data_IF_336844374670
#
_entry.id   IF_336844374670
#
_cell.length_a   1.000
_cell.length_b   1.000
_cell.length_c   1.000
_cell.angle_alpha   90.00
_cell.angle_beta   90.00
_cell.angle_gamma   90.00
#
_symmetry.space_group_name_H-M   'P 1'
#
loop_
_entity.id
_entity.type
_entity.pdbx_description
1 polymer ?
#
# COMPACT_ATOMS: atom_id res chain seq x y z
N UNK A 1 17.06 -21.53 17.85
CA UNK A 1 16.76 -21.77 16.58
C UNK A 1 16.57 -23.42 15.86
N UNK A 2 15.67 -23.20 14.89
CA UNK A 2 15.01 -24.71 14.59
C UNK A 2 16.26 -25.10 13.96
N UNK A 3 15.92 -27.21 14.13
CA UNK A 3 16.74 -27.61 13.49
C UNK A 3 17.12 -27.54 12.14
N UNK A 4 18.54 -28.19 11.55
CA UNK A 4 18.37 -28.17 9.92
C UNK A 4 17.62 -29.18 9.46
N UNK A 5 17.15 -30.29 9.95
CA UNK A 5 15.75 -31.39 9.52
C UNK A 5 14.60 -30.32 9.28
N UNK A 6 14.55 -29.53 10.17
CA UNK A 6 13.00 -28.41 9.91
C UNK A 6 12.79 -27.39 8.55
N UNK A 7 14.56 -26.76 8.94
CA UNK A 7 14.76 -26.19 7.37
C UNK A 7 14.55 -26.37 6.06
N UNK A 8 15.27 -28.32 6.03
CA UNK A 8 14.81 -28.43 4.81
C UNK A 8 13.38 -29.29 4.46
N UNK A 9 12.76 -29.19 5.46
CA UNK A 9 11.13 -29.59 5.06
C UNK A 9 10.77 -28.47 4.87
N UNK A 10 10.66 -27.08 5.43
CA UNK A 10 10.47 -25.96 4.87
C UNK A 10 11.00 -25.52 3.52
N UNK A 11 11.56 -25.98 3.14
CA UNK A 11 12.89 -25.48 1.80
C UNK A 11 11.87 -26.37 0.92
N UNK A 12 11.53 -27.80 1.07
CA UNK A 12 11.15 -28.69 0.11
C UNK A 12 9.37 -27.77 0.08
N UNK A 13 8.85 -27.73 0.90
CA UNK A 13 7.45 -27.03 0.98
C UNK A 13 7.03 -26.04 0.26
N UNK A 14 8.20 -25.15 0.13
CA UNK A 14 8.68 -23.63 -0.78
C UNK A 14 8.49 -23.82 -2.14
N UNK A 15 9.49 -24.80 -2.52
CA UNK A 15 9.89 -25.37 -3.64
C UNK A 15 8.44 -25.72 -4.40
N UNK A 16 8.15 -26.43 -3.73
CA UNK A 16 6.67 -27.11 -4.84
C UNK A 16 5.77 -26.17 -4.89
N UNK A 17 5.74 -25.36 -3.34
CA UNK A 17 4.15 -24.65 -4.09
C UNK A 17 4.83 -22.90 -5.28
N UNK A 18 6.42 -22.61 -5.32
CA UNK A 18 6.58 -22.09 -6.14
C UNK A 18 7.35 -22.64 -7.52
N UNK A 19 7.96 -23.59 -7.82
CA UNK A 19 8.12 -24.32 -8.83
C UNK A 19 9.85 -23.75 -9.05
N UNK A 20 10.33 -23.36 -7.80
CA UNK A 20 11.79 -23.15 -8.31
C UNK A 20 12.95 -24.63 -7.28
N UNK A 21 13.89 -24.57 -8.41
CA UNK A 21 14.83 -25.81 -7.79
C UNK A 21 15.13 -25.58 -7.06
N UNK A 22 15.19 -26.76 -5.76
CA UNK A 22 15.42 -27.17 -3.97
C UNK A 22 17.27 -26.78 -4.25
N UNK A 23 17.87 -27.05 -5.40
CA UNK A 23 19.42 -27.32 -4.91
C UNK A 23 19.88 -25.57 -4.70
N UNK A 24 18.82 -24.81 -5.18
CA UNK A 24 19.25 -23.68 -5.68
C UNK A 24 19.19 -22.81 -3.96
N UNK A 25 18.15 -22.82 -3.80
CA UNK A 25 18.01 -22.55 -2.25
C UNK A 25 18.86 -23.09 -1.49
N UNK A 26 19.00 -23.87 -1.28
CA UNK A 26 20.11 -24.71 -0.21
C UNK A 26 21.33 -23.94 -0.47
N UNK A 27 22.16 -23.25 -1.65
CA UNK A 27 22.97 -22.67 -1.76
C UNK A 27 22.79 -21.40 -0.82
N UNK A 28 21.58 -20.69 -1.40
CA UNK A 28 21.64 -19.39 -0.86
C UNK A 28 21.03 -19.23 0.48
N UNK A 29 20.78 -20.75 1.35
CA UNK A 29 20.48 -20.64 2.82
C UNK A 29 21.86 -20.79 3.54
N UNK A 30 22.75 -21.40 2.64
CA UNK A 30 24.57 -21.64 3.09
C UNK A 30 25.17 -20.09 2.95
N UNK A 31 25.15 -19.20 1.99
CA UNK A 31 25.31 -17.84 2.04
C UNK A 31 24.99 -17.14 2.94
N UNK A 32 25.53 -16.75 4.41
CA UNK A 32 25.15 -15.99 5.70
C UNK A 32 25.41 -14.61 4.94
N UNK A 33 24.65 -13.44 6.05
CA UNK A 33 23.85 -12.41 5.48
C UNK A 33 25.50 -11.61 5.06
N UNK A 34 25.56 -10.83 4.42
CA UNK A 34 26.69 -9.78 3.68
C UNK A 34 26.48 -8.81 4.88
N UNK A 35 27.80 -7.98 5.13
CA UNK A 35 28.02 -6.92 6.23
C UNK A 35 27.93 -5.69 5.37
N UNK A 36 27.13 -4.82 6.27
CA UNK A 36 26.75 -3.62 5.85
C UNK A 36 28.45 -2.36 6.06
N UNK A 37 28.58 -1.60 4.82
CA UNK A 37 29.63 -0.52 4.77
C UNK A 37 29.28 0.68 5.33
N UNK A 38 30.10 0.79 7.07
CA UNK A 38 30.52 1.57 7.71
C UNK A 38 31.06 2.92 6.65
N UNK A 39 30.53 4.22 7.20
CA UNK A 39 30.75 5.82 7.37
C UNK A 39 31.96 5.91 7.80
N UNK A 40 33.17 6.90 7.58
CA UNK A 40 33.91 8.12 8.02
C UNK A 40 34.89 8.03 7.27
N UNK A 41 35.89 8.58 6.48
CA UNK A 41 35.68 10.28 6.98
C UNK A 41 37.31 10.61 7.23
N UNK A 42 37.62 11.32 6.26
CA UNK A 42 39.17 11.47 5.85
C UNK A 42 39.47 12.31 5.05
N UNK A 43 40.38 13.79 5.00
CA UNK A 43 40.52 14.72 4.35
C UNK A 43 42.21 14.41 3.52
N UNK A 44 42.56 15.13 2.65
CA UNK A 44 43.79 15.53 1.97
C UNK A 44 43.43 15.67 0.53
N UNK A 45 43.90 16.62 -0.10
CA UNK A 45 44.98 17.71 -0.59
C UNK A 45 45.69 17.11 -1.65
N UNK A 46 46.02 18.29 -2.63
CA UNK A 46 46.61 18.46 -4.06
C UNK A 46 46.76 17.73 -4.88
N UNK A 47 46.69 18.69 -6.24
CA UNK A 47 47.43 17.99 -7.55
C UNK A 47 46.22 18.29 -8.35
N UNK A 48 46.15 19.51 -8.99
CA UNK A 48 45.84 19.51 -10.22
C UNK A 48 47.17 19.74 -10.57
N UNK A 49 47.20 19.16 -12.32
CA UNK A 49 48.06 19.31 -12.95
C UNK A 49 47.99 17.75 -14.02
N UNK A 50 47.65 18.23 -15.29
CA UNK A 50 48.05 16.51 -16.19
C UNK A 50 47.04 16.62 -17.22
N UNK A 51 47.46 17.15 -18.52
CA UNK A 51 46.41 17.08 -19.88
C UNK A 51 47.11 15.78 -20.33
N UNK A 52 46.32 15.22 -21.15
CA UNK A 52 46.61 14.19 -22.66
C UNK A 52 45.93 13.07 -22.67
N UNK A 53 45.64 12.51 -23.53
CA UNK A 53 45.31 10.83 -23.95
C UNK A 53 43.66 10.57 -24.20
N UNK A 54 43.26 10.79 -25.67
CA UNK A 54 43.05 10.16 -26.88
C UNK A 54 42.41 8.49 -26.38
N UNK A 55 41.80 8.21 -27.62
CA UNK A 55 41.26 7.02 -28.03
C UNK A 55 41.15 6.06 -27.35
N UNK A 56 40.04 5.31 -27.94
CA UNK A 56 39.99 4.05 -28.44
C UNK A 56 39.00 2.98 -27.53
N UNK A 57 37.48 3.02 -28.35
CA UNK A 57 36.79 1.94 -28.89
C UNK A 57 36.89 0.46 -28.00
N UNK A 58 35.24 -0.02 -28.00
CA UNK A 58 34.86 -1.27 -28.26
C UNK A 58 34.64 -2.24 -27.26
N UNK A 59 33.95 -2.70 -27.41
CA UNK A 59 32.70 -3.82 -27.23
C UNK A 59 32.11 -3.94 -25.17
N UNK A 60 30.92 -4.72 -25.15
CA UNK A 60 30.03 -5.19 -26.19
C UNK A 60 28.79 -5.12 -25.56
N UNK A 61 27.49 -5.44 -26.32
CA UNK A 61 26.59 -5.45 -25.90
C UNK A 61 25.91 -6.57 -26.35
N UNK A 62 25.46 -7.80 -25.39
CA UNK A 62 24.24 -8.50 -25.55
C UNK A 62 23.45 -8.55 -24.48
N UNK A 63 22.22 -8.41 -24.62
CA UNK A 63 21.03 -8.54 -23.87
C UNK A 63 21.11 -9.67 -22.57
N UNK A 64 20.08 -9.13 -21.68
CA UNK A 64 19.88 -9.91 -20.28
C UNK A 64 18.72 -9.47 -19.64
N UNK A 65 17.40 -8.75 -20.13
CA UNK A 65 16.27 -8.84 -19.48
C UNK A 65 15.71 -9.45 -18.17
N UNK A 66 15.97 -8.66 -17.38
CA UNK A 66 14.33 -9.83 -15.75
C UNK A 66 15.20 -8.56 -14.70
N UNK A 67 14.86 -7.40 -14.91
CA UNK A 67 14.36 -6.00 -13.68
C UNK A 67 13.15 -5.24 -14.05
N UNK A 68 12.39 -5.22 -15.32
CA UNK A 68 11.32 -4.53 -15.44
C UNK A 68 10.09 -4.55 -14.39
N UNK A 69 10.09 -5.83 -14.15
CA UNK A 69 8.44 -6.37 -13.66
C UNK A 69 8.70 -5.19 -12.19
N UNK A 70 9.37 -5.16 -11.52
CA UNK A 70 8.96 -4.60 -10.00
C UNK A 70 9.12 -2.78 -10.41
N UNK A 71 9.58 -2.46 -10.93
CA UNK A 71 10.04 -0.85 -11.57
C UNK A 71 8.59 -0.57 -12.83
N UNK A 72 8.18 -1.43 -12.88
CA UNK A 72 6.91 -0.97 -13.93
C UNK A 72 5.64 -1.23 -13.17
N UNK A 73 5.60 -2.41 -12.18
CA UNK A 73 4.45 -2.20 -11.09
C UNK A 73 4.32 -0.84 -9.97
N UNK A 74 5.86 -0.64 -9.43
CA UNK A 74 6.07 0.77 -9.16
C UNK A 74 5.91 2.12 -10.08
N UNK A 75 5.99 2.15 -10.87
CA UNK A 75 5.61 3.05 -12.11
C UNK A 75 4.41 2.98 -12.34
N UNK A 76 3.57 1.86 -12.65
CA UNK A 76 2.30 1.91 -12.32
C UNK A 76 1.33 2.53 -11.30
N UNK A 77 1.57 2.24 -10.61
CA UNK A 77 1.58 2.59 -9.02
C UNK A 77 1.66 4.05 -8.39
N UNK A 78 2.42 5.08 -9.51
CA UNK A 78 2.64 5.95 -9.46
C UNK A 78 1.48 6.81 -10.72
N UNK A 79 1.17 5.59 -11.08
CA UNK A 79 0.14 6.27 -12.88
C UNK A 79 -0.97 6.75 -12.45
N UNK A 80 -1.58 5.93 -11.42
CA UNK A 80 -3.22 6.45 -10.82
C UNK A 80 -2.90 7.54 -10.05
N UNK A 81 -2.44 7.84 -9.25
CA UNK A 81 -1.85 8.86 -8.32
C UNK A 81 -2.59 10.38 -8.50
N UNK A 82 -3.17 10.57 -9.82
CA UNK A 82 -3.82 12.04 -10.32
C UNK A 82 -5.11 12.01 -9.37
N UNK A 83 -5.94 11.43 -9.13
CA UNK A 83 -7.31 11.90 -8.80
C UNK A 83 -7.01 10.88 -6.94
N UNK A 84 -6.16 10.64 -6.85
CA UNK A 84 -5.95 9.92 -5.54
C UNK A 84 -6.97 8.60 -4.66
N UNK A 85 -6.71 8.27 -3.72
CA UNK A 85 -7.54 6.59 -3.64
C UNK A 85 -8.87 6.30 -3.26
N UNK A 86 -9.51 7.81 -3.27
CA UNK A 86 -10.91 7.50 -2.78
C UNK A 86 -11.77 7.64 -4.58
N UNK A 87 -11.21 8.73 -5.43
CA UNK A 87 -11.64 8.47 -6.70
C UNK A 87 -11.59 7.40 -7.62
N UNK A 88 -10.08 6.58 -7.17
CA UNK A 88 -9.87 5.13 -7.57
C UNK A 88 -11.00 3.58 -7.39
N UNK A 89 -11.34 4.31 -6.19
CA UNK A 89 -12.42 3.29 -5.29
C UNK A 89 -13.78 3.31 -5.84
N UNK A 90 -13.83 4.73 -6.58
CA UNK A 90 -15.39 4.65 -7.49
C UNK A 90 -15.16 3.90 -8.60
N UNK A 91 -13.92 4.36 -9.49
CA UNK A 91 -13.90 3.87 -10.94
C UNK A 91 -14.25 2.04 -10.64
N UNK A 92 -13.31 1.64 -9.78
CA UNK A 92 -13.75 0.20 -9.00
C UNK A 92 -14.95 -0.38 -8.86
N UNK A 93 -15.55 0.65 -7.98
CA UNK A 93 -17.02 0.15 -7.88
C UNK A 93 -17.99 0.42 -8.85
N UNK A 94 -17.30 0.68 -10.31
CA UNK A 94 -18.13 0.40 -11.51
C UNK A 94 -18.15 -0.96 -12.14
N UNK A 95 -16.34 -1.50 -12.05
CA UNK A 95 -16.20 -2.71 -12.71
C UNK A 95 -16.25 -3.84 -11.20
N UNK A 96 -15.97 -3.49 -10.23
CA UNK A 96 -16.01 -4.37 -9.30
C UNK A 96 -16.61 -4.41 -8.02
N UNK A 97 -18.05 -4.20 -7.93
CA UNK A 97 -19.27 -3.76 -7.68
C UNK A 97 -19.12 -4.25 -6.09
N UNK A 98 -19.13 -5.24 -6.14
CA UNK A 98 -19.20 -6.50 -4.69
C UNK A 98 -18.05 -6.62 -3.92
N UNK A 99 -17.24 -7.21 -4.86
CA UNK A 99 -15.68 -7.06 -4.18
C UNK A 99 -15.52 -5.48 -3.10
N UNK A 100 -15.87 -4.57 -4.14
CA UNK A 100 -15.42 -3.61 -3.14
C UNK A 100 -16.77 -2.89 -2.17
N UNK A 101 -17.67 -3.44 -2.46
CA UNK A 101 -18.39 -3.06 -1.23
C UNK A 101 -18.70 -3.81 -0.13
N UNK A 102 -17.93 -4.86 0.12
CA UNK A 102 -17.54 -5.38 1.26
C UNK A 102 -16.27 -4.81 2.17
N UNK A 103 -15.58 -4.16 1.21
CA UNK A 103 -14.81 -3.33 2.05
C UNK A 103 -15.02 -1.96 2.50
N UNK A 104 -15.29 -1.28 1.49
CA UNK A 104 -15.69 0.38 1.50
C UNK A 104 -16.63 0.59 2.82
N UNK A 105 -16.31 1.74 3.44
CA UNK A 105 -17.27 2.48 4.74
C UNK A 105 -17.12 3.60 4.70
N UNK A 106 -17.85 4.75 5.09
CA UNK A 106 -18.21 5.81 5.40
C UNK A 106 -16.60 6.42 5.59
N UNK A 107 -16.01 5.79 6.69
CA UNK A 107 -14.86 6.92 7.48
C UNK A 107 -13.74 6.64 6.43
N UNK A 108 -13.62 5.38 5.20
CA UNK A 108 -12.71 5.72 4.58
C UNK A 108 -12.66 6.46 3.25
N UNK A 109 -13.46 7.98 3.48
CA UNK A 109 -13.77 8.73 2.87
C UNK A 109 -13.64 10.31 3.32
N UNK A 110 -12.38 11.21 2.87
CA UNK A 110 -12.25 12.13 3.28
C UNK A 110 -13.17 13.19 3.06
N UNK A 111 -12.91 13.11 1.29
CA UNK A 111 -13.69 14.01 1.05
C UNK A 111 -15.57 14.13 0.86
N UNK A 112 -15.94 14.97 1.49
CA UNK A 112 -17.14 15.00 1.83
C UNK A 112 -17.74 14.38 -0.02
N UNK A 113 -17.64 15.08 -1.20
CA UNK A 113 -18.48 14.66 -2.41
C UNK A 113 -18.01 13.51 -3.03
N UNK A 114 -16.91 13.10 -2.51
CA UNK A 114 -16.30 11.64 -2.86
C UNK A 114 -17.57 10.51 -2.03
N UNK A 115 -17.49 11.25 -1.05
CA UNK A 115 -18.55 9.86 0.29
C UNK A 115 -19.75 10.30 -0.16
N UNK A 116 -20.50 11.48 -0.90
CA UNK A 116 -21.14 11.71 -1.61
C UNK A 116 -22.05 10.58 -2.49
N UNK A 117 -20.92 10.76 -3.46
CA UNK A 117 -20.67 9.98 -4.81
C UNK A 117 -21.17 8.70 -3.89
N UNK A 118 -20.07 7.70 -3.11
CA UNK A 118 -20.27 6.54 -2.74
C UNK A 118 -21.43 5.72 -2.27
N UNK A 119 -22.19 6.76 -1.19
CA UNK A 119 -23.68 6.78 -0.91
C UNK A 119 -24.58 6.67 -1.77
N UNK A 120 -24.35 7.03 -2.79
CA UNK A 120 -25.51 7.39 -4.00
C UNK A 120 -25.20 5.68 -4.84
N UNK A 121 -23.88 5.64 -5.47
CA UNK A 121 -23.38 4.51 -5.78
C UNK A 121 -23.57 2.79 -4.69
N UNK A 122 -24.05 2.87 -3.48
CA UNK A 122 -23.86 1.82 -2.88
C UNK A 122 -25.62 2.03 -2.57
N UNK A 123 -26.58 2.74 -2.74
CA UNK A 123 -27.97 2.75 -2.56
C UNK A 123 -28.56 2.35 -3.89
N UNK A 124 -28.00 2.52 -4.98
CA UNK A 124 -28.27 2.38 -6.22
C UNK A 124 -27.57 1.16 -7.06
N UNK A 125 -28.40 0.31 -7.37
CA UNK A 125 -27.56 -1.02 -8.43
C UNK A 125 -26.90 -0.12 -9.73
N UNK A 126 -27.22 0.42 -10.52
CA UNK A 126 -26.85 1.26 -11.58
C UNK A 126 -25.83 1.85 -11.40
N UNK A 127 -25.27 2.50 -12.17
CA UNK A 127 -24.16 4.07 -12.42
C UNK A 127 -25.52 4.92 -12.55
N UNK A 128 -26.26 5.00 -13.63
CA UNK A 128 -27.60 5.83 -14.16
C UNK A 128 -28.31 5.89 -12.69
N UNK A 129 -29.01 5.34 -12.26
CA UNK A 129 -30.05 5.44 -11.27
C UNK A 129 -29.08 6.34 -9.89
N UNK A 130 -27.61 5.53 -9.56
CA UNK A 130 -27.00 6.51 -8.48
C UNK A 130 -26.48 7.81 -8.99
N UNK A 131 -26.20 8.15 -10.45
CA UNK A 131 -26.24 9.51 -11.16
C UNK A 131 -27.48 10.75 -10.90
N UNK A 132 -28.37 10.31 -11.32
CA UNK A 132 -30.05 10.73 -11.00
C UNK A 132 -30.25 10.97 -9.85
N UNK A 133 -30.05 10.57 -8.66
CA UNK A 133 -30.44 10.56 -7.10
C UNK A 133 -29.15 11.51 -6.61
N UNK A 134 -28.18 11.41 -7.18
CA UNK A 134 -27.01 12.11 -6.31
C UNK A 134 -26.92 14.03 -6.39
N UNK A 135 -26.81 14.60 -5.72
CA UNK A 135 -26.45 15.91 -6.01
C UNK A 135 -25.49 15.85 -7.30
N UNK A 136 -25.66 17.00 -7.72
CA UNK A 136 -24.71 17.82 -9.17
C UNK A 136 -23.54 17.25 -9.34
N UNK A 137 -22.27 17.60 -8.39
CA UNK A 137 -21.25 17.19 -8.00
C UNK A 137 -21.04 15.69 -7.93
N UNK A 138 -21.72 14.98 -6.93
CA UNK A 138 -21.34 13.79 -6.86
C UNK A 138 -22.08 13.06 -8.22
N UNK A 139 -23.32 13.21 -9.15
CA UNK A 139 -23.53 13.25 -10.19
C UNK A 139 -22.33 13.18 -11.18
N UNK A 140 -21.55 14.16 -10.93
CA UNK A 140 -20.25 14.67 -11.98
C UNK A 140 -19.20 13.92 -12.22
N UNK A 141 -19.26 13.51 -10.82
CA UNK A 141 -17.74 12.24 -10.14
C UNK A 141 -18.52 10.98 -10.60
N UNK A 142 -19.34 11.01 -10.43
CA UNK A 142 -20.03 8.98 -11.07
C UNK A 142 -19.75 8.84 -12.18
N UNK A 143 -20.21 9.85 -12.95
CA UNK A 143 -20.11 9.70 -14.35
C UNK A 143 -18.93 9.81 -14.84
N UNK A 144 -17.94 10.67 -14.27
CA UNK A 144 -16.62 10.43 -14.73
C UNK A 144 -16.05 9.18 -14.56
N UNK A 145 -16.37 8.62 -13.13
CA UNK A 145 -15.41 7.54 -12.55
C UNK A 145 -15.83 6.07 -13.44
N UNK A 146 -17.19 6.38 -14.25
CA UNK A 146 -17.62 5.50 -15.56
C UNK A 146 -17.27 5.14 -16.57
N UNK A 147 -16.55 6.54 -17.31
CA UNK A 147 -15.82 6.45 -17.79
C UNK A 147 -14.60 6.27 -18.03
N UNK A 148 -13.68 6.97 -17.16
CA UNK A 148 -11.83 7.05 -17.03
C UNK A 148 -12.12 5.39 -16.59
N UNK A 149 -11.30 4.90 -17.26
CA UNK A 149 -10.54 3.56 -16.83
C UNK A 149 -9.26 3.25 -15.51
N UNK A 150 -9.72 2.61 -14.68
CA UNK A 150 -8.25 2.24 -13.45
C UNK A 150 -7.71 1.07 -14.26
N UNK A 151 -6.19 0.91 -13.77
CA UNK A 151 -5.52 -0.35 -13.63
C UNK A 151 -5.14 -0.33 -12.27
N UNK A 152 -5.95 -0.01 -11.81
CA UNK A 152 -5.35 -0.32 -10.17
C UNK A 152 -6.14 -1.26 -9.58
N UNK A 153 -5.78 -2.29 -8.92
CA UNK A 153 -6.09 -3.30 -8.45
C UNK A 153 -7.01 -3.48 -7.01
N UNK A 154 -7.85 -3.29 -6.87
CA UNK A 154 -9.06 -3.35 -5.80
C UNK A 154 -8.35 -3.67 -4.12
N UNK A 155 -7.36 -4.31 -4.26
CA UNK A 155 -6.66 -5.04 -3.01
C UNK A 155 -6.18 -3.57 -2.75
N UNK A 156 -4.99 -3.45 -3.89
CA UNK A 156 -4.14 -1.93 -3.74
C UNK A 156 -5.01 -0.51 -3.16
N UNK A 157 -5.99 -0.43 -3.55
CA UNK A 157 -6.94 0.76 -3.44
C UNK A 157 -7.50 0.66 -2.14
N UNK A 158 -7.92 -0.68 -1.63
CA UNK A 158 -8.10 -0.63 -0.15
C UNK A 158 -7.08 -0.67 0.79
N UNK A 159 -6.18 -0.96 0.31
CA UNK A 159 -5.24 -1.30 2.00
C UNK A 159 -4.27 0.33 1.62
N UNK A 160 -4.39 0.99 0.73
CA UNK A 160 -4.16 2.91 0.73
C UNK A 160 -5.24 3.49 1.56
N UNK A 161 -6.61 2.80 1.00
CA UNK A 161 -7.43 3.81 1.71
C UNK A 161 -7.35 3.56 3.17
N UNK A 162 -7.41 2.27 3.35
CA UNK A 162 -7.35 2.04 5.08
C UNK A 162 -6.00 2.58 5.83
N UNK A 163 -5.13 2.53 5.08
CA UNK A 163 -3.74 3.30 5.47
C UNK A 163 -3.98 4.77 5.66
N UNK A 164 -4.59 5.21 4.85
CA UNK A 164 -5.03 6.46 5.17
C UNK A 164 -5.91 6.97 5.52
N UNK A 165 -7.07 6.19 5.76
CA UNK A 165 -8.04 6.79 7.14
C UNK A 165 -7.78 6.21 8.49
N UNK A 166 -6.54 5.26 8.11
CA UNK A 166 -5.93 4.83 10.38
C UNK A 166 -5.16 5.90 10.31
N UNK A 167 -4.21 6.67 9.75
CA UNK A 167 -3.46 7.70 9.99
C UNK A 167 -4.24 9.07 10.11
N UNK A 168 -5.79 9.33 9.58
CA UNK A 168 -6.83 10.26 9.77
C UNK A 168 -7.44 9.96 11.37
N UNK A 169 -7.27 8.81 11.61
CA UNK A 169 -8.06 8.28 12.94
C UNK A 169 -7.25 8.35 13.70
N UNK A 170 -5.58 8.07 13.64
CA UNK A 170 -4.79 8.65 14.50
C UNK A 170 -4.45 10.08 14.87
N UNK A 171 -4.55 11.12 13.83
CA UNK A 171 -4.21 12.30 14.14
C UNK A 171 -5.78 12.64 15.24
N UNK A 172 -6.93 12.39 14.91
CA UNK A 172 -8.36 12.12 15.51
C UNK A 172 -8.17 11.91 17.30
N UNK A 173 -7.68 10.89 17.24
CA UNK A 173 -7.17 10.13 18.39
C UNK A 173 -6.35 10.94 19.48
N UNK A 174 -5.04 11.18 18.90
CA UNK A 174 -4.09 12.07 19.35
C UNK A 174 -4.31 13.53 19.89
N UNK A 175 -5.34 13.77 18.81
CA UNK A 175 -6.03 15.81 19.06
C UNK A 175 -7.23 15.19 20.35
N UNK A 176 -7.58 14.30 20.27
CA UNK A 176 -8.60 13.71 21.62
C UNK A 176 -7.94 13.68 22.99
N UNK A 177 -7.13 12.98 22.87
CA UNK A 177 -5.93 12.43 24.39
C UNK A 177 -5.71 13.81 24.74
N UNK A 178 -4.96 14.63 23.68
CA UNK A 178 -4.20 16.31 24.35
C UNK A 178 -5.46 16.56 25.08
N UNK A 179 -6.82 16.86 24.75
CA UNK A 179 -7.94 17.66 25.55
C UNK A 179 -8.54 16.79 26.25
N UNK A 180 -8.32 15.69 26.94
CA UNK A 180 -9.25 14.82 28.06
C UNK A 180 -8.71 14.91 29.13
N UNK A 181 -8.85 14.75 29.88
CA UNK A 181 -8.59 14.33 31.25
C UNK A 181 -8.21 12.89 31.44
N UNK A 182 -8.55 12.04 30.85
CA UNK A 182 -7.80 11.10 31.05
C UNK A 182 -7.19 10.76 30.19
N UNK A 183 -6.27 10.63 29.45
CA UNK A 183 -4.99 11.21 28.36
C UNK A 183 -4.89 9.28 27.41
N UNK A 184 -5.15 8.19 28.71
CA UNK A 184 -4.31 7.24 28.91
C UNK A 184 -5.44 5.98 28.33
N UNK A 185 -6.58 6.57 28.14
CA UNK A 185 -7.77 5.76 27.73
C UNK A 185 -7.81 5.64 26.06
N UNK A 186 -6.88 6.36 25.65
CA UNK A 186 -7.01 6.18 23.94
C UNK A 186 -5.64 5.10 23.77
N UNK A 187 -4.43 5.31 24.78
CA UNK A 187 -3.38 4.47 24.19
C UNK A 187 -3.12 3.62 23.86
N UNK A 188 -3.82 2.40 24.23
CA UNK A 188 -4.35 1.20 23.62
C UNK A 188 -4.90 0.98 22.38
N UNK A 189 -5.83 1.87 21.81
CA UNK A 189 -6.39 2.01 20.34
C UNK A 189 -5.44 2.56 19.76
N UNK A 190 -4.68 3.46 20.24
CA UNK A 190 -3.21 4.24 19.39
C UNK A 190 -2.63 3.75 18.38
N UNK A 191 -2.41 2.59 19.54
CA UNK A 191 -0.86 1.23 19.93
C UNK A 191 -1.81 0.69 18.49
N UNK A 192 -2.71 0.02 18.89
CA UNK A 192 -3.38 -0.62 18.02
C UNK A 192 -3.50 -0.29 16.62
N UNK A 193 -3.86 0.79 16.40
CA UNK A 193 -3.99 1.23 15.24
C UNK A 193 -2.52 1.64 14.12
N UNK A 194 -1.56 2.26 14.68
CA UNK A 194 -0.48 2.00 14.29
C UNK A 194 0.26 0.71 14.15
N UNK A 195 0.40 -0.29 14.57
CA UNK A 195 0.63 -1.62 14.63
C UNK A 195 -0.23 -2.02 13.18
N UNK A 196 -1.44 -1.66 13.22
CA UNK A 196 -1.89 -2.30 12.07
C UNK A 196 -2.19 -1.38 10.36
N UNK A 197 -1.61 -0.32 10.78
CA UNK A 197 -1.28 0.32 9.69
C UNK A 197 0.01 0.21 8.86
N UNK A 198 1.37 -0.34 10.10
CA UNK A 198 2.90 -0.68 9.75
C UNK A 198 2.49 -2.18 9.17
N UNK A 199 1.48 -2.83 9.32
CA UNK A 199 1.03 -4.36 8.81
C UNK A 199 0.95 -4.14 7.50
N UNK A 200 -0.59 -3.27 7.05
CA UNK A 200 -0.57 -2.88 5.74
C UNK A 200 0.43 -2.54 5.00
N UNK A 201 1.17 -1.43 5.68
CA UNK A 201 2.64 -1.07 4.70
C UNK A 201 4.00 -2.38 4.54
N UNK A 202 3.38 -3.52 5.03
CA UNK A 202 4.63 -4.44 4.72
C UNK A 202 4.29 -5.39 3.55
N UNK A 203 5.54 -5.71 3.21
CA UNK A 203 5.62 -6.89 1.86
C UNK A 203 4.63 -7.64 2.16
N UNK A 204 4.14 -8.21 3.28
CA UNK A 204 3.06 -8.86 3.80
C UNK A 204 1.86 -8.71 4.08
N UNK A 205 0.70 -8.46 3.34
CA UNK A 205 -0.30 -7.29 3.60
C UNK A 205 -1.31 -8.36 3.85
N UNK A 206 -1.36 -8.75 5.53
CA UNK A 206 -2.54 -9.60 6.21
C UNK A 206 -4.29 -9.15 5.67
N UNK A 207 -4.51 -9.89 5.44
CA UNK A 207 -6.18 -9.66 5.32
C UNK A 207 -7.26 -9.38 6.48
N UNK A 208 -6.03 -10.23 7.67
CA UNK A 208 -6.87 -10.10 9.08
C UNK A 208 -6.58 -8.34 9.73
N UNK A 209 -5.33 -8.34 9.15
CA UNK A 209 -5.09 -6.29 9.52
C UNK A 209 -5.98 -5.52 8.70
N UNK A 210 -6.76 -5.56 7.83
CA UNK A 210 -7.46 -5.18 6.70
C UNK A 210 -8.62 -5.23 7.62
N UNK A 211 -9.26 -6.18 7.90
CA UNK A 211 -10.54 -6.25 8.78
C UNK A 211 -10.74 -5.93 10.04
N UNK A 212 -9.31 -5.88 11.06
CA UNK A 212 -9.29 -5.76 12.33
C UNK A 212 -9.05 -3.97 12.18
N UNK A 213 -8.37 -3.58 11.21
CA UNK A 213 -8.48 -1.90 11.31
C UNK A 213 -9.82 -1.46 10.95
N UNK A 214 -10.29 -1.87 10.02
CA UNK A 214 -11.82 -1.56 9.41
C UNK A 214 -12.50 -1.90 10.55
N UNK A 215 -12.71 -2.99 11.01
CA UNK A 215 -13.45 -3.02 12.19
C UNK A 215 -13.39 -1.28 13.46
N UNK A 216 -12.17 -1.41 13.37
CA UNK A 216 -11.97 -0.01 14.78
C UNK A 216 -12.14 1.08 14.08
N UNK A 217 -12.30 1.29 12.74
CA UNK A 217 -12.53 2.43 12.15
C UNK A 217 -13.94 2.97 11.90
N UNK A 218 -14.79 1.73 12.03
CA UNK A 218 -16.22 1.69 11.99
C UNK A 218 -16.74 1.76 13.49
N UNK A 219 -16.21 1.76 14.41
CA UNK A 219 -16.28 2.10 15.72
C UNK A 219 -16.16 3.28 16.15
N UNK A 220 -17.17 4.02 16.61
CA UNK A 220 -16.81 5.42 16.99
C UNK A 220 -15.98 5.24 18.11
N UNK A 221 -14.92 6.17 18.30
CA UNK A 221 -14.05 5.71 20.05
C UNK A 221 -15.03 6.06 20.85
N UNK A 222 -15.41 4.61 22.00
CA UNK A 222 -15.81 4.35 22.76
C UNK A 222 -15.02 5.28 24.05
N UNK A 223 -15.28 6.46 23.88
CA UNK A 223 -14.95 7.50 25.51
C UNK A 223 -15.88 8.09 25.13
N UNK A 224 -17.36 7.63 26.07
CA UNK A 224 -18.51 7.91 26.29
C UNK A 224 -18.22 8.15 27.55
N UNK A 225 -18.71 9.03 28.24
CA UNK A 225 -18.35 10.05 29.86
C UNK A 225 -18.02 11.21 30.29
#
# INVERSE_FOLDING_TARGET
HPSPLVRDQYLMTIADRTGIDPDLLRTQAAAGPRPAPSAGGGRGRDGRDGRDGRDGRRGDSPSGRRSGGRDQAAARRAGSSIDGPEVEALRLLVTHRDDMLEWLSEPLFADELVLSAFRSMRAHASVLAATEAADPGAAELIQRAAVEDTESEPIDVIDLLLVEAGRRELRRLDAAARNSDDPLQYARTIGSVKLLVEELQSEHRSVEAREQLLALLRQPAEGGG
#
